data_IF_158105500914
#
_entry.id   IF_158105500914
#
_cell.length_a   1.000
_cell.length_b   1.000
_cell.length_c   1.000
_cell.angle_alpha   90.00
_cell.angle_beta   90.00
_cell.angle_gamma   90.00
#
_symmetry.space_group_name_H-M   'P 1'
#
loop_
_entity.id
_entity.type
_entity.pdbx_description
1 polymer ?
#
# COMPACT_ATOMS: atom_id res chain seq x y z
N UNK A 1 -19.01 48.90 -3.65
CA UNK A 1 -18.82 48.11 -3.47
C UNK A 1 -17.30 48.40 -4.73
N UNK A 2 -15.92 48.19 -4.77
CA UNK A 2 -15.14 48.37 -5.70
C UNK A 2 -15.35 47.59 -6.34
N UNK A 3 -15.18 47.90 -7.76
CA UNK A 3 -15.59 47.05 -9.02
C UNK A 3 -14.13 46.52 -9.15
N UNK A 4 -14.13 44.83 -9.15
CA UNK A 4 -12.65 44.30 -9.44
C UNK A 4 -12.49 44.53 -10.88
N UNK A 5 -11.06 44.88 -11.14
CA UNK A 5 -10.41 45.31 -11.98
C UNK A 5 -10.38 44.14 -13.19
N UNK A 6 -10.85 44.24 -14.72
CA UNK A 6 -10.40 42.45 -15.40
C UNK A 6 -9.85 41.89 -14.90
N UNK A 7 -8.32 42.23 -14.86
CA UNK A 7 -7.12 41.51 -14.86
C UNK A 7 -7.66 40.83 -13.30
N UNK A 8 -7.87 41.39 -12.39
CA UNK A 8 -8.41 40.73 -11.18
C UNK A 8 -9.74 39.55 -11.64
N UNK A 9 -10.28 39.43 -12.30
CA UNK A 9 -11.20 38.96 -12.68
C UNK A 9 -10.50 37.64 -13.50
N UNK A 10 -10.06 37.99 -14.59
CA UNK A 10 -9.55 36.83 -15.16
C UNK A 10 -7.82 36.13 -14.17
N UNK A 11 -7.48 36.33 -13.83
CA UNK A 11 -6.33 35.84 -12.39
C UNK A 11 -6.90 34.94 -11.76
N UNK A 12 -8.39 34.96 -11.16
CA UNK A 12 -8.74 34.24 -10.66
C UNK A 12 -9.70 33.54 -11.02
N UNK A 13 -10.05 33.29 -12.28
CA UNK A 13 -10.67 31.94 -13.15
C UNK A 13 -9.30 31.38 -13.31
N UNK A 14 -8.45 31.78 -13.81
CA UNK A 14 -7.20 31.05 -14.24
C UNK A 14 -6.48 30.36 -13.20
N UNK A 15 -6.80 30.57 -11.66
CA UNK A 15 -6.35 30.10 -10.72
C UNK A 15 -6.89 29.53 -9.86
N UNK A 16 -8.71 29.70 -10.62
CA UNK A 16 -9.53 28.40 -10.20
C UNK A 16 -9.40 27.49 -11.17
N UNK A 17 -8.87 27.56 -12.04
CA UNK A 17 -8.97 26.39 -13.12
C UNK A 17 -7.63 25.31 -12.70
N UNK A 18 -6.57 25.95 -12.44
CA UNK A 18 -5.20 26.05 -11.73
C UNK A 18 -5.57 24.56 -10.60
N UNK A 19 -6.19 25.21 -9.75
CA UNK A 19 -6.45 24.58 -8.35
C UNK A 19 -7.78 23.17 -8.64
N UNK A 20 -8.60 23.33 -9.88
CA UNK A 20 -9.24 22.18 -10.03
C UNK A 20 -8.59 20.83 -11.01
N UNK A 21 -7.61 21.52 -11.96
CA UNK A 21 -6.99 20.86 -12.80
C UNK A 21 -6.29 19.77 -11.78
N UNK A 22 -5.32 20.99 -10.92
CA UNK A 22 -4.23 20.16 -10.06
C UNK A 22 -4.70 19.05 -9.12
N UNK A 23 -5.72 19.74 -8.41
CA UNK A 23 -6.90 18.94 -7.08
C UNK A 23 -7.37 17.79 -8.07
N UNK A 24 -7.68 17.57 -8.48
CA UNK A 24 -8.13 16.33 -9.70
C UNK A 24 -6.98 15.50 -10.18
N UNK A 25 -5.67 15.86 -10.95
CA UNK A 25 -4.83 15.55 -10.80
C UNK A 25 -4.41 14.43 -9.61
N UNK A 26 -4.25 15.30 -8.42
CA UNK A 26 -3.67 14.84 -7.11
C UNK A 26 -4.18 13.91 -6.83
N UNK A 27 -5.75 13.74 -6.55
CA UNK A 27 -6.31 13.13 -5.79
C UNK A 27 -6.16 11.85 -6.55
N UNK A 28 -6.82 11.73 -8.05
CA UNK A 28 -5.93 10.39 -8.85
C UNK A 28 -5.12 10.22 -8.56
N UNK A 29 -4.16 10.32 -8.78
CA UNK A 29 -2.55 10.13 -8.15
C UNK A 29 -2.58 9.38 -7.24
N UNK A 30 -3.05 9.94 -6.07
CA UNK A 30 -2.85 9.21 -4.67
C UNK A 30 -3.66 8.19 -4.59
N UNK A 31 -4.79 7.81 -5.01
CA UNK A 31 -5.54 6.75 -5.25
C UNK A 31 -4.92 5.73 -5.73
N UNK A 32 -4.34 5.98 -7.03
CA UNK A 32 -3.62 5.02 -7.89
C UNK A 32 -2.17 4.46 -6.75
N UNK A 33 -1.82 5.12 -6.62
CA UNK A 33 -0.54 4.99 -5.28
C UNK A 33 -0.63 4.24 -4.31
N UNK A 34 -1.33 4.38 -3.94
CA UNK A 34 -1.95 3.47 -2.73
C UNK A 34 -2.60 2.40 -2.50
N UNK A 35 -3.35 2.41 -4.08
CA UNK A 35 -3.99 0.95 -4.69
C UNK A 35 -2.52 0.06 -5.39
N UNK A 36 -1.87 0.39 -5.55
CA UNK A 36 -0.58 -0.19 -6.23
C UNK A 36 0.70 -0.49 -4.73
N UNK A 37 0.55 0.82 -3.90
CA UNK A 37 1.69 -0.02 -2.74
C UNK A 37 0.77 -1.20 -1.53
N UNK A 38 -0.70 -1.11 -1.79
CA UNK A 38 -1.95 -2.00 -1.35
C UNK A 38 -1.37 -3.59 -1.93
N UNK A 39 -1.64 -3.35 -3.28
CA UNK A 39 -1.58 -5.09 -4.05
C UNK A 39 0.12 -5.29 -3.73
N UNK A 40 0.87 -4.39 -3.49
CA UNK A 40 2.22 -4.93 -3.78
C UNK A 40 2.47 -5.25 -2.41
N UNK A 41 2.48 -5.20 -1.70
CA UNK A 41 2.44 -5.81 0.07
C UNK A 41 1.67 -7.05 -0.20
N UNK A 42 0.50 -7.18 -0.86
CA UNK A 42 -0.40 -8.51 -0.93
C UNK A 42 0.75 -9.31 -2.01
N UNK A 43 0.96 -8.89 -2.47
CA UNK A 43 2.28 -9.96 -3.53
C UNK A 43 3.31 -10.75 -2.98
N UNK A 44 4.12 -9.39 -2.13
CA UNK A 44 5.16 -9.61 -1.10
C UNK A 44 4.46 -10.70 -0.14
N UNK A 45 3.31 -10.67 -0.01
CA UNK A 45 2.47 -11.25 1.19
C UNK A 45 2.90 -12.83 0.73
N UNK A 46 1.79 -12.87 -0.39
CA UNK A 46 2.03 -14.23 -1.53
C UNK A 46 2.90 -14.85 -1.78
N UNK A 47 4.08 -14.02 -2.22
CA UNK A 47 5.52 -14.25 -2.69
C UNK A 47 6.19 -15.40 -1.07
N UNK A 48 6.10 -14.45 0.23
CA UNK A 48 6.34 -15.25 1.53
C UNK A 48 6.13 -16.48 2.06
N UNK A 49 4.71 -16.22 1.67
CA UNK A 49 3.95 -17.42 2.25
C UNK A 49 4.26 -18.62 1.07
N UNK A 50 4.70 -18.48 -0.28
CA UNK A 50 4.97 -19.35 -1.27
C UNK A 50 6.14 -20.30 -0.83
N UNK A 51 7.30 -19.28 -0.48
CA UNK A 51 8.47 -19.73 -0.02
C UNK A 51 8.77 -20.39 0.92
N UNK A 52 7.40 -19.68 1.99
CA UNK A 52 7.21 -20.96 3.37
C UNK A 52 7.52 -22.27 3.45
N UNK A 53 5.48 -22.38 2.64
CA UNK A 53 5.46 -23.84 1.98
C UNK A 53 6.42 -24.22 1.35
N UNK A 54 6.95 -23.96 0.51
CA UNK A 54 7.97 -24.77 -0.64
C UNK A 54 9.60 -24.65 0.83
N UNK A 55 9.54 -24.43 1.25
CA UNK A 55 10.89 -24.66 2.68
C UNK A 55 10.16 -25.28 3.62
N UNK A 56 9.10 -25.20 3.69
CA UNK A 56 8.60 -26.47 4.82
C UNK A 56 8.53 -27.81 4.25
N UNK A 57 7.96 -27.91 2.86
CA UNK A 57 8.31 -28.49 2.23
C UNK A 57 9.18 -29.67 2.35
N UNK A 58 10.33 -29.07 2.22
CA UNK A 58 11.97 -29.29 1.43
C UNK A 58 12.37 -29.87 3.45
N UNK A 59 12.06 -29.06 4.16
CA UNK A 59 12.30 -30.21 5.30
C UNK A 59 11.95 -31.16 5.48
N UNK A 60 9.71 -31.37 5.56
CA UNK A 60 9.59 -32.13 5.81
C UNK A 60 10.02 -33.43 5.02
N UNK A 61 10.25 -33.55 4.15
CA UNK A 61 10.78 -34.26 2.80
C UNK A 61 12.01 -35.23 3.49
N UNK A 62 13.01 -34.24 3.94
CA UNK A 62 14.37 -34.50 4.37
C UNK A 62 14.30 -34.76 5.89
N UNK A 63 13.34 -35.36 6.84
CA UNK A 63 12.81 -35.76 7.70
C UNK A 63 13.21 -34.40 9.03
N UNK A 64 13.37 -33.83 8.49
CA UNK A 64 13.82 -32.26 9.45
C UNK A 64 12.87 -31.38 9.53
N UNK A 65 11.88 -32.24 11.01
CA UNK A 65 10.72 -30.93 11.15
C UNK A 65 11.40 -29.91 12.22
N UNK A 66 12.71 -30.25 12.55
CA UNK A 66 13.49 -28.96 13.54
C UNK A 66 13.63 -27.41 12.94
N UNK A 67 14.19 -27.97 11.75
CA UNK A 67 14.51 -27.03 10.70
C UNK A 67 13.36 -26.02 10.58
N UNK A 68 12.25 -26.87 10.23
CA UNK A 68 10.32 -25.97 10.20
C UNK A 68 10.60 -25.50 11.13
N UNK A 69 10.55 -25.86 12.37
CA UNK A 69 10.69 -25.03 13.26
C UNK A 69 11.33 -23.76 13.65
N UNK A 70 12.90 -24.11 13.68
CA UNK A 70 13.62 -22.69 13.54
C UNK A 70 13.17 -21.76 12.43
N UNK A 71 13.24 -21.88 11.03
CA UNK A 71 12.85 -21.31 10.21
C UNK A 71 11.44 -20.32 11.02
N UNK A 72 10.31 -20.82 11.19
CA UNK A 72 9.39 -20.15 11.37
C UNK A 72 9.57 -19.27 12.33
N UNK A 73 10.41 -19.75 13.86
CA UNK A 73 11.20 -19.14 14.85
C UNK A 73 12.00 -17.39 14.43
N UNK A 74 12.69 -17.85 13.88
CA UNK A 74 13.24 -16.43 12.64
C UNK A 74 12.41 -15.45 12.08
N UNK A 75 11.37 -16.38 11.54
CA UNK A 75 10.92 -15.31 10.09
C UNK A 75 9.61 -14.66 11.17
N UNK A 76 9.54 -14.91 12.48
CA UNK A 76 8.50 -14.67 13.60
C UNK A 76 9.37 -12.79 14.07
N UNK A 77 10.62 -13.40 14.80
CA UNK A 77 11.70 -12.39 14.77
C UNK A 77 12.09 -11.71 14.02
N UNK A 78 12.30 -11.30 12.73
CA UNK A 78 12.87 -10.76 11.51
C UNK A 78 12.20 -10.09 10.56
N UNK A 79 10.86 -10.27 10.63
CA UNK A 79 9.64 -10.31 9.27
C UNK A 79 9.14 -8.92 9.93
N UNK A 80 9.08 -8.29 8.83
CA UNK A 80 7.62 -7.29 8.93
C UNK A 80 6.07 -7.93 9.37
N UNK A 81 6.20 -9.24 9.15
CA UNK A 81 5.45 -10.22 9.34
C UNK A 81 4.75 -10.21 11.07
N UNK A 82 3.56 -10.03 11.41
CA UNK A 82 2.86 -9.74 12.44
C UNK A 82 2.71 -11.10 13.53
N UNK A 83 1.93 -12.07 12.25
CA UNK A 83 1.88 -13.14 12.43
C UNK A 83 1.87 -14.32 11.18
N UNK A 84 2.74 -15.34 11.86
CA UNK A 84 2.93 -16.67 10.76
C UNK A 84 2.84 -17.68 11.80
N UNK A 85 2.00 -18.12 11.31
CA UNK A 85 1.61 -19.90 11.71
C UNK A 85 1.20 -20.86 11.19
N UNK A 86 1.21 -21.81 11.10
CA UNK A 86 0.95 -23.12 10.69
C UNK A 86 -0.51 -23.70 11.25
N UNK A 87 -1.64 -24.06 11.04
CA UNK A 87 -2.85 -24.81 11.47
C UNK A 87 -2.94 -25.91 10.56
N UNK A 88 -3.10 -27.13 11.83
CA UNK A 88 -3.41 -28.40 11.33
C UNK A 88 -5.03 -28.15 11.02
N UNK A 89 -5.48 -29.27 10.50
CA UNK A 89 -6.86 -29.29 9.73
C UNK A 89 -8.06 -29.08 11.11
N UNK A 90 -7.74 -29.60 12.03
CA UNK A 90 -8.30 -29.24 13.67
C UNK A 90 -8.38 -27.81 13.83
N UNK A 91 -8.16 -27.14 13.52
CA UNK A 91 -7.53 -25.86 13.54
C UNK A 91 -6.33 -25.42 14.97
N UNK A 92 -5.72 -26.14 15.79
CA UNK A 92 -4.56 -26.37 16.07
C UNK A 92 -2.93 -25.77 15.39
N UNK A 93 -2.48 -25.05 16.11
CA UNK A 93 -1.45 -24.39 15.50
C UNK A 93 -0.19 -25.84 15.72
N UNK A 94 0.25 -26.42 14.63
CA UNK A 94 1.09 -26.97 14.25
C UNK A 94 2.76 -26.89 14.89
N UNK A 95 3.15 -27.96 15.00
CA UNK A 95 4.76 -27.68 15.05
C UNK A 95 4.98 -27.34 16.97
N UNK A 96 3.97 -27.02 18.06
CA UNK A 96 4.12 -26.62 19.09
C UNK A 96 4.01 -28.18 20.36
N UNK A 97 3.17 -28.84 19.72
CA UNK A 97 2.99 -29.69 20.41
C UNK A 97 3.79 -31.28 19.69
N UNK A 98 3.54 -32.96 20.07
CA UNK A 98 3.91 -34.25 19.75
C UNK A 98 2.70 -34.68 18.86
N UNK A 99 1.54 -34.28 18.70
CA UNK A 99 0.60 -34.58 18.10
C UNK A 99 1.12 -35.16 16.62
N UNK A 100 1.16 -34.52 15.64
CA UNK A 100 1.97 -34.98 14.27
C UNK A 100 2.93 -35.23 14.58
N UNK A 101 4.18 -35.20 15.25
CA UNK A 101 5.06 -36.50 15.18
C UNK A 101 4.66 -37.57 15.67
N UNK A 102 3.75 -37.68 16.51
CA UNK A 102 3.55 -39.06 16.78
C UNK A 102 2.77 -39.51 16.01
N UNK A 103 1.47 -38.96 15.09
CA UNK A 103 1.28 -39.65 14.08
C UNK A 103 2.01 -40.18 12.55
N UNK A 104 2.95 -39.25 12.50
CA UNK A 104 4.04 -39.73 11.26
C UNK A 104 4.94 -40.83 12.36
N UNK A 105 5.48 -40.83 13.08
CA UNK A 105 5.82 -41.90 13.90
C UNK A 105 4.97 -43.67 13.53
N UNK A 106 3.62 -43.26 13.89
CA UNK A 106 3.09 -44.23 13.55
C UNK A 106 2.89 -45.06 12.75
N UNK A 107 2.66 -43.98 11.16
CA UNK A 107 2.61 -44.17 9.79
C UNK A 107 4.05 -44.86 8.96
N UNK A 108 5.21 -43.79 9.44
CA UNK A 108 6.29 -44.28 8.95
C UNK A 108 7.57 -44.49 9.44
N UNK A 109 7.29 -44.35 10.96
CA UNK A 109 8.54 -44.85 12.23
C UNK A 109 9.53 -43.98 11.61
N UNK A 110 9.61 -42.62 12.44
CA UNK A 110 10.70 -41.91 12.80
C UNK A 110 12.20 -42.03 13.59
N UNK A 111 13.47 -41.97 12.94
CA UNK A 111 14.46 -41.81 13.61
C UNK A 111 14.29 -41.38 15.04
N UNK A 112 14.41 -42.38 15.97
CA UNK A 112 14.93 -41.99 17.26
C UNK A 112 15.13 -40.76 17.70
N UNK A 113 16.54 -40.12 17.06
CA UNK A 113 16.90 -39.11 17.56
C UNK A 113 16.24 -38.07 17.09
N UNK A 114 15.77 -38.16 16.08
CA UNK A 114 14.59 -36.85 15.91
C UNK A 114 13.78 -37.17 16.46
N UNK A 115 12.63 -37.88 16.77
CA UNK A 115 11.63 -38.38 18.06
C UNK A 115 12.09 -37.18 19.17
N UNK A 116 13.37 -38.14 19.79
CA UNK A 116 14.24 -37.61 20.89
C UNK A 116 14.14 -35.90 21.15
N UNK A 117 14.75 -35.16 19.88
CA UNK A 117 14.87 -34.08 19.85
C UNK A 117 13.14 -33.48 19.85
N UNK A 118 12.09 -33.41 18.75
CA UNK A 118 11.43 -33.24 18.66
C UNK A 118 10.63 -33.15 20.12
N UNK A 119 10.63 -34.24 20.91
CA UNK A 119 10.23 -34.08 22.52
C UNK A 119 10.84 -33.00 23.34
N UNK A 120 12.07 -32.79 23.26
CA UNK A 120 12.88 -32.21 23.87
C UNK A 120 12.27 -30.78 23.67
N UNK A 121 11.79 -30.32 22.47
CA UNK A 121 11.29 -29.04 21.86
C UNK A 121 10.03 -28.99 22.09
N UNK A 122 9.39 -29.94 22.55
CA UNK A 122 7.34 -29.54 22.21
C UNK A 122 7.20 -28.76 23.46
N UNK A 123 6.20 -27.82 23.52
CA UNK A 123 5.60 -26.63 23.77
C UNK A 123 4.34 -26.80 24.38
N UNK A 124 3.57 -26.80 25.20
CA UNK A 124 1.92 -26.43 25.43
C UNK A 124 1.65 -26.19 24.19
N UNK A 125 -0.14 -26.59 23.92
CA UNK A 125 -0.47 -26.12 22.57
C UNK A 125 -0.38 -24.98 22.41
N UNK A 126 -0.46 -24.70 21.36
CA UNK A 126 -0.55 -23.00 20.54
C UNK A 126 -1.77 -22.66 20.32
N UNK A 127 -1.80 -22.01 19.55
CA UNK A 127 -3.37 -21.12 19.51
C UNK A 127 -3.96 -22.09 18.53
N UNK A 128 -5.62 -22.24 19.34
CA UNK A 128 -6.34 -22.78 18.70
C UNK A 128 -7.34 -21.63 17.25
N UNK A 129 -7.53 -21.81 16.23
CA UNK A 129 -7.85 -21.20 15.03
C UNK A 129 -9.58 -21.44 14.88
N UNK A 130 -10.18 -20.65 14.86
CA UNK A 130 -12.15 -20.67 14.43
C UNK A 130 -11.79 -19.82 13.23
N UNK A 131 -11.40 -19.09 12.85
CA UNK A 131 -10.97 -17.87 11.72
C UNK A 131 -11.96 -18.95 10.69
N UNK A 132 -13.30 -17.60 10.10
CA UNK A 132 -14.05 -18.26 8.83
C UNK A 132 -13.19 -18.31 7.46
N UNK A 133 -12.21 -17.89 7.42
CA UNK A 133 -11.00 -18.18 6.16
C UNK A 133 -10.35 -19.42 6.41
N UNK A 134 -9.88 -19.91 7.53
CA UNK A 134 -9.36 -21.14 7.63
C UNK A 134 -10.24 -21.86 7.13
N UNK A 135 -11.59 -21.80 7.89
CA UNK A 135 -12.96 -23.24 7.18
C UNK A 135 -12.59 -22.83 5.58
N UNK A 136 -12.67 -22.08 5.01
CA UNK A 136 -12.79 -21.75 3.65
C UNK A 136 -11.79 -21.72 3.05
N UNK A 137 -10.28 -21.91 3.13
CA UNK A 137 -9.54 -22.73 2.93
C UNK A 137 -9.25 -23.85 2.44
N UNK A 138 -9.98 -24.71 3.78
CA UNK A 138 -9.99 -26.11 4.21
C UNK A 138 -11.07 -26.70 2.99
N UNK A 139 -11.93 -25.54 2.79
CA UNK A 139 -13.01 -26.07 1.52
C UNK A 139 -12.78 -26.29 0.53
N UNK A 140 -12.41 -25.19 0.22
CA UNK A 140 -11.92 -24.96 -1.05
C UNK A 140 -10.82 -25.07 -1.73
N UNK A 141 -9.91 -25.23 -1.13
CA UNK A 141 -8.74 -25.92 -1.10
C UNK A 141 -7.68 -24.89 -2.01
N UNK A 142 -8.53 -23.52 -1.57
CA UNK A 142 -7.91 -22.30 -2.01
C UNK A 142 -7.41 -21.25 -1.38
N UNK A 143 -6.24 -20.31 -1.67
CA UNK A 143 -5.81 -19.53 -0.64
C UNK A 143 -6.86 -18.55 -0.65
N UNK A 144 -7.08 -18.10 0.98
CA UNK A 144 -8.14 -17.21 1.26
C UNK A 144 -7.41 -15.91 1.66
N UNK A 145 -7.85 -14.71 1.56
CA UNK A 145 -7.07 -13.56 1.44
C UNK A 145 -8.51 -12.38 2.40
N UNK A 146 -8.40 -11.75 3.30
CA UNK A 146 -8.84 -10.81 3.56
C UNK A 146 -7.48 -9.32 4.56
N UNK A 147 -8.56 -8.48 4.01
CA UNK A 147 -8.34 -7.14 5.10
C UNK A 147 -8.87 -7.16 5.90
N UNK A 148 -8.38 -7.23 7.51
CA UNK A 148 -8.86 -6.70 8.74
C UNK A 148 -8.99 -5.76 9.18
N UNK A 149 -9.34 -5.25 10.28
CA UNK A 149 -9.28 -4.16 11.22
C UNK A 149 -9.23 -4.60 12.31
N UNK A 150 -7.96 -4.48 13.46
CA UNK A 150 -8.20 -5.44 14.71
C UNK A 150 -7.30 -3.47 15.85
N UNK A 151 -8.00 -3.25 16.42
CA UNK A 151 -7.58 -2.02 17.45
C UNK A 151 -7.43 -1.17 16.79
N UNK A 152 -7.91 -0.59 15.69
CA UNK A 152 -7.94 0.70 14.80
C UNK A 152 -6.69 0.50 13.70
N UNK A 153 -5.76 -0.25 13.72
CA UNK A 153 -4.86 -0.95 12.73
C UNK A 153 -5.75 -1.71 12.07
N UNK A 154 -4.89 -1.85 10.85
CA UNK A 154 -5.45 -2.56 9.52
C UNK A 154 -4.63 -3.87 9.20
N UNK A 155 -4.57 -4.99 8.89
CA UNK A 155 -4.13 -6.05 8.54
C UNK A 155 -4.46 -6.97 7.61
N UNK A 156 -3.30 -7.09 6.76
CA UNK A 156 -3.58 -8.38 5.59
C UNK A 156 -3.29 -9.85 6.17
N UNK A 157 -4.46 -10.75 6.17
CA UNK A 157 -4.05 -11.69 6.15
C UNK A 157 -4.57 -13.02 5.25
N UNK A 158 -3.61 -13.73 4.97
CA UNK A 158 -3.52 -14.44 4.24
C UNK A 158 -3.60 -15.96 5.10
N UNK A 159 -4.19 -17.29 4.44
CA UNK A 159 -4.86 -18.43 4.85
C UNK A 159 -4.52 -19.37 3.46
N UNK A 160 -3.41 -20.11 3.46
CA UNK A 160 -3.02 -20.82 2.17
C UNK A 160 -2.69 -22.37 2.84
N UNK A 161 -3.66 -22.94 1.86
CA UNK A 161 -3.94 -24.47 2.41
C UNK A 161 -2.74 -25.24 1.75
N UNK A 162 -2.23 -26.05 2.71
CA UNK A 162 -1.12 -26.82 2.28
C UNK A 162 -1.74 -28.42 1.67
N UNK A 163 -1.42 -28.81 0.34
CA UNK A 163 -2.07 -29.85 -0.24
C UNK A 163 -1.19 -31.08 0.33
N UNK A 164 -2.33 -32.21 0.52
CA UNK A 164 -1.65 -33.59 0.97
C UNK A 164 -1.28 -34.47 -0.58
N UNK A 165 -0.37 -33.96 -0.62
CA UNK A 165 0.37 -34.76 -2.04
C UNK A 165 0.91 -36.21 -1.97
N UNK A 166 1.07 -36.78 -3.41
CA UNK A 166 1.78 -38.07 -3.46
C UNK A 166 2.54 -37.92 -2.38
N UNK A 167 3.77 -37.39 -2.19
CA UNK A 167 4.94 -37.29 -1.50
C UNK A 167 4.82 -37.02 0.24
N UNK A 168 3.46 -36.68 0.49
CA UNK A 168 3.52 -36.56 1.90
C UNK A 168 2.42 -37.23 2.16
N UNK A 169 2.22 -37.73 1.34
CA UNK A 169 0.97 -39.64 2.08
C UNK A 169 2.13 -40.38 2.93
N UNK A 170 3.06 -40.89 2.49
CA UNK A 170 3.95 -41.77 3.28
C UNK A 170 4.00 -41.49 5.00
N UNK A 171 3.96 -40.37 5.03
CA UNK A 171 4.33 -39.83 6.45
C UNK A 171 3.36 -39.55 7.03
N UNK A 172 1.55 -38.90 6.60
CA UNK A 172 0.78 -38.22 6.62
C UNK A 172 -0.77 -38.92 6.36
N UNK A 173 -0.39 -40.40 5.90
CA UNK A 173 -1.43 -40.92 5.34
C UNK A 173 -2.42 -40.54 4.12
N UNK A 174 -3.50 -40.88 3.68
CA UNK A 174 -4.37 -40.46 2.28
C UNK A 174 -5.48 -39.91 2.97
N UNK A 175 -5.96 -39.99 4.19
CA UNK A 175 -7.31 -39.49 5.02
C UNK A 175 -7.91 -38.44 4.30
N UNK A 176 -6.81 -37.33 4.27
CA UNK A 176 -7.17 -35.64 3.71
C UNK A 176 -6.51 -35.08 2.81
N UNK A 177 -7.02 -34.44 1.91
CA UNK A 177 -6.58 -33.48 0.82
C UNK A 177 -5.68 -32.22 1.18
N UNK A 178 -5.97 -32.19 2.61
CA UNK A 178 -5.08 -31.06 3.27
C UNK A 178 -4.43 -31.45 3.98
N UNK A 179 -3.25 -30.67 4.29
CA UNK A 179 -2.29 -31.22 5.51
C UNK A 179 -2.11 -30.37 6.77
N UNK A 180 -2.27 -28.30 6.16
CA UNK A 180 -2.02 -27.76 7.17
C UNK A 180 -2.68 -26.33 6.55
N UNK A 181 -2.94 -25.43 6.95
CA UNK A 181 -3.29 -24.44 6.63
C UNK A 181 -1.87 -22.71 7.06
N UNK A 182 -1.25 -22.43 5.98
CA UNK A 182 -0.06 -21.56 6.75
C UNK A 182 -1.27 -20.04 6.36
N UNK A 183 -1.31 -19.67 7.84
CA UNK A 183 -1.66 -18.37 8.45
C UNK A 183 -0.17 -17.20 8.41
N UNK A 184 -0.38 -16.03 6.93
CA UNK A 184 0.19 -14.90 7.47
C UNK A 184 -0.33 -14.30 7.48
N UNK A 185 0.13 -12.99 8.54
CA UNK A 185 -0.68 -12.12 8.83
C UNK A 185 0.72 -10.38 8.91
N UNK A 186 0.28 -9.80 8.39
CA UNK A 186 1.68 -8.36 7.71
C UNK A 186 0.45 -7.16 7.94
N UNK A 187 0.50 -6.42 8.82
CA UNK A 187 0.26 -5.31 8.93
C UNK A 187 0.23 -4.27 7.97
N UNK A 188 -0.35 -3.76 7.47
CA UNK A 188 -0.85 -2.04 6.74
C UNK A 188 0.01 -0.99 7.49
N UNK A 189 -0.13 -0.71 8.39
CA UNK A 189 0.14 0.17 8.55
C UNK A 189 1.50 1.43 8.21
N UNK A 190 2.68 0.48 7.89
CA UNK A 190 3.44 1.25 7.14
C UNK A 190 3.52 1.82 5.82
N UNK A 191 2.14 0.73 4.69
CA UNK A 191 1.75 0.77 3.49
C UNK A 191 1.08 2.24 3.93
N UNK A 192 -0.40 2.17 4.84
CA UNK A 192 -0.91 3.56 4.83
C UNK A 192 0.16 4.84 5.40
N UNK A 193 1.24 4.74 5.95
CA UNK A 193 2.27 5.68 6.60
C UNK A 193 2.60 6.41 5.46
N UNK A 194 3.21 5.50 4.35
CA UNK A 194 3.85 5.99 3.39
C UNK A 194 3.06 6.49 2.58
N UNK A 195 1.78 6.34 2.19
CA UNK A 195 0.86 7.03 1.22
C UNK A 195 0.50 8.22 1.97
N UNK A 196 0.47 8.43 3.16
CA UNK A 196 0.01 9.84 4.17
C UNK A 196 1.40 10.87 3.95
N UNK A 197 2.34 10.12 3.95
CA UNK A 197 4.27 10.89 3.66
C UNK A 197 3.38 11.94 2.50
N UNK A 198 3.44 10.41 1.50
CA UNK A 198 3.21 11.22 -0.35
C UNK A 198 2.07 11.81 -0.54
N UNK A 199 1.15 12.09 0.10
CA UNK A 199 -0.13 12.84 0.03
C UNK A 199 0.31 13.82 0.35
N UNK A 200 0.54 14.21 1.59
CA UNK A 200 0.97 15.42 1.98
C UNK A 200 2.45 16.27 1.58
N UNK A 201 3.15 15.92 0.83
CA UNK A 201 4.11 16.02 0.17
C UNK A 201 3.69 16.81 -1.32
N UNK A 202 2.92 15.84 -2.03
CA UNK A 202 1.97 16.29 -3.14
C UNK A 202 1.16 17.70 -2.85
N UNK A 203 0.74 17.90 -1.34
CA UNK A 203 -0.23 18.53 -1.35
C UNK A 203 0.88 20.22 -1.11
N UNK A 204 1.43 19.73 -0.52
CA UNK A 204 2.73 21.22 -0.42
C UNK A 204 3.04 21.29 -1.70
N UNK A 205 3.74 20.68 -2.09
CA UNK A 205 4.52 20.81 -3.93
C UNK A 205 2.97 21.89 -4.53
N UNK A 206 1.71 20.95 -4.71
CA UNK A 206 0.85 21.72 -5.64
C UNK A 206 0.46 22.98 -4.88
N UNK A 207 0.60 23.18 -3.11
CA UNK A 207 0.02 24.42 -3.19
C UNK A 207 1.39 25.72 -3.39
N UNK A 208 2.48 25.37 -3.50
CA UNK A 208 3.79 25.87 -3.48
C UNK A 208 3.23 26.26 -5.26
N UNK A 209 3.07 25.58 -6.12
CA UNK A 209 3.24 25.33 -7.61
C UNK A 209 1.69 26.49 -7.95
N UNK A 210 0.85 26.88 -6.95
CA UNK A 210 -0.37 27.29 -7.72
C UNK A 210 -0.36 28.56 -7.09
N UNK A 211 0.14 28.93 -6.01
CA UNK A 211 0.76 30.30 -5.61
C UNK A 211 1.86 30.75 -6.51
N UNK A 212 2.73 30.50 -6.93
CA UNK A 212 3.87 30.53 -8.03
C UNK A 212 3.56 30.92 -9.37
N UNK A 213 2.73 30.18 -9.63
CA UNK A 213 1.87 30.41 -10.49
C UNK A 213 0.96 31.39 -10.58
N UNK A 214 0.24 31.53 -9.53
CA UNK A 214 -0.60 33.20 -9.68
C UNK A 214 0.30 33.92 -9.33
N UNK A 215 1.33 34.25 -8.53
CA UNK A 215 2.12 35.43 -8.49
C UNK A 215 2.87 35.92 -10.17
N UNK A 216 3.28 34.80 -10.63
CA UNK A 216 4.37 35.14 -11.96
C UNK A 216 3.04 35.25 -12.98
N UNK A 217 1.94 34.77 -12.97
CA UNK A 217 0.46 35.37 -13.71
C UNK A 217 0.32 36.98 -13.17
N UNK A 218 0.04 37.09 -12.12
CA UNK A 218 -0.55 38.22 -11.38
C UNK A 218 0.56 39.34 -12.05
N UNK A 219 1.70 39.40 -12.11
CA UNK A 219 3.08 40.20 -12.09
C UNK A 219 2.99 40.48 -13.43
N UNK A 220 3.41 39.87 -14.81
CA UNK A 220 2.92 39.17 -16.11
C UNK A 220 1.32 40.49 -16.67
N UNK A 221 0.71 40.12 -16.00
CA UNK A 221 -0.71 40.67 -16.14
C UNK A 221 -0.58 41.51 -15.96
N UNK A 222 -0.05 42.59 -14.95
CA UNK A 222 0.41 43.67 -14.57
C UNK A 222 0.94 44.45 -15.21
N UNK A 223 1.75 44.23 -15.79
CA UNK A 223 3.47 44.60 -16.80
C UNK A 223 2.69 44.75 -18.14
N UNK A 224 2.23 43.69 -18.36
CA UNK A 224 2.17 43.45 -19.86
C UNK A 224 0.50 43.46 -20.52
N UNK A 225 -0.21 44.15 -19.43
CA UNK A 225 -1.80 44.23 -20.05
C UNK A 225 -2.11 45.66 -18.98
N UNK A 226 -2.23 45.39 -18.04
CA UNK A 226 -2.95 46.47 -17.16
C UNK A 226 -2.15 47.94 -16.93
N UNK A 227 -0.45 47.92 -17.20
CA UNK A 227 -0.12 49.08 -16.97
C UNK A 227 -0.03 49.81 -18.61
N UNK A 228 0.36 49.27 -19.65
CA UNK A 228 0.05 49.97 -20.99
C UNK A 228 -1.48 50.45 -21.42
N UNK A 229 -2.50 49.34 -21.10
CA UNK A 229 -3.92 49.80 -20.93
C UNK A 229 -3.58 51.25 -20.51
N UNK A 230 -3.95 51.02 -18.75
CA UNK A 230 -3.88 52.05 -18.22
C UNK A 230 -3.03 53.28 -18.51
N UNK A 231 -2.24 53.48 -19.18
CA UNK A 231 -1.68 54.29 -20.02
C UNK A 231 -2.29 55.41 -21.13
N UNK A 232 -2.80 54.28 -21.46
CA UNK A 232 -3.38 54.44 -23.18
C UNK A 232 -4.30 55.26 -22.46
N UNK A 233 -5.41 54.56 -21.46
CA UNK A 233 -6.86 55.06 -20.97
C UNK A 233 -6.55 56.69 -20.37
N UNK A 234 -5.46 57.13 -19.78
CA UNK A 234 -4.71 58.01 -19.23
C UNK A 234 -4.58 59.23 -20.51
N UNK A 235 -3.45 58.84 -21.27
CA UNK A 235 -3.54 59.56 -22.90
C UNK A 235 -4.98 60.16 -23.44
N UNK A 236 -5.72 59.08 -23.50
CA UNK A 236 -7.10 59.62 -23.76
C UNK A 236 -7.93 60.49 -22.93
N UNK A 237 -7.90 60.45 -22.04
CA UNK A 237 -8.74 60.89 -20.87
C UNK A 237 -8.05 62.70 -21.01
N UNK A 238 -6.16 62.87 -21.20
CA UNK A 238 -6.04 64.14 -21.55
C UNK A 238 -6.37 64.71 -22.85
N UNK A 239 -6.38 63.93 -23.64
CA UNK A 239 -6.50 64.47 -25.39
C UNK A 239 -8.31 65.18 -25.28
N UNK A 240 -9.28 64.00 -24.26
CA UNK A 240 -10.45 64.53 -24.06
C UNK A 240 -10.65 65.68 -23.07
N UNK A 241 -9.66 66.22 -22.40
CA UNK A 241 -10.03 67.07 -21.57
C UNK A 241 -8.93 68.56 -22.49
N UNK A 242 -8.91 68.46 -23.72
CA UNK A 242 -8.58 69.47 -24.14
C UNK A 242 -6.61 70.16 -24.73
N UNK A 243 -6.00 68.89 -24.07
CA UNK A 243 -4.33 68.50 -24.19
C UNK A 243 -4.01 67.51 -25.85
N UNK A 244 -3.94 68.46 -26.67
CA UNK A 244 -3.70 67.60 -27.97
C UNK A 244 -2.43 67.16 -28.23
N UNK A 245 -1.59 68.02 -27.03
CA UNK A 245 -0.09 67.52 -27.18
C UNK A 245 0.27 66.19 -26.35
N UNK A 246 -0.80 65.44 -25.86
CA UNK A 246 -0.53 64.18 -24.87
C UNK A 246 -0.11 62.93 -25.54
N UNK A 247 0.60 62.04 -25.24
CA UNK A 247 1.45 61.14 -26.18
C UNK A 247 1.42 60.42 -25.07
N UNK A 248 0.39 59.07 -25.43
CA UNK A 248 1.19 57.40 -24.51
C UNK A 248 2.10 57.22 -25.16
N UNK A 249 2.90 56.46 -23.61
CA UNK A 249 4.47 55.91 -23.65
C UNK A 249 4.30 54.42 -24.54
N UNK A 250 5.25 54.59 -26.00
CA UNK A 250 4.75 53.11 -26.65
C UNK A 250 5.62 52.36 -25.24
N UNK A 251 5.31 51.02 -25.37
CA UNK A 251 5.78 50.20 -24.11
C UNK A 251 5.44 48.72 -24.86
N UNK A 252 6.28 48.54 -25.75
CA UNK A 252 6.38 46.90 -26.38
C UNK A 252 6.44 46.81 -27.70
N UNK A 253 6.22 45.98 -28.18
CA UNK A 253 6.62 45.49 -29.86
C UNK A 253 4.88 44.89 -30.21
N UNK A 254 3.55 44.14 -29.44
CA UNK A 254 2.80 44.15 -29.45
C UNK A 254 1.60 44.53 -29.86
N UNK A 255 0.92 43.73 -29.80
CA UNK A 255 -0.38 44.39 -30.17
C UNK A 255 -1.10 45.92 -30.04
N UNK A 256 -0.54 46.02 -28.75
CA UNK A 256 -0.60 46.93 -27.30
C UNK A 256 0.48 48.31 -28.12
N UNK A 257 1.49 48.11 -27.98
CA UNK A 257 2.37 48.85 -28.53
C UNK A 257 1.89 49.61 -29.48
N UNK A 258 1.75 48.92 -30.82
CA UNK A 258 1.32 49.09 -32.22
C UNK A 258 0.28 50.70 -31.91
#
# INVERSE_FOLDING_TARGET
MPRASLAVKISVLIVVVLIIGFGASTILTIQREADLLVEQNKMAARRLTATLVASVEGAMLQERPDVTRSVLQELKTSSPVEGLRIFRRNGDEAFTDLSTAMEVDKNAGLDKAVLDNIKRMARPPGETTHDPQFARALETLQTQEALETRNGARYFTLHHPVLNQEKCQGCHGTASPVRAVVRVTTSMEPVFAEVRRHRNRQILIGVLTIVAAAAVLTIAMRRVVVRPIGALAAAARRVGAGDFDARAPVVGRDEIGQ
#
